data_IF_090240723050
#
_entry.id   IF_090240723050
#
_cell.length_a   1.000
_cell.length_b   1.000
_cell.length_c   1.000
_cell.angle_alpha   90.00
_cell.angle_beta   90.00
_cell.angle_gamma   90.00
#
_symmetry.space_group_name_H-M   'P 1'
#
loop_
_entity.id
_entity.type
_entity.pdbx_description
1 polymer ?
#
# COMPACT_ATOMS: atom_id res chain seq x y z
N UNK A 1 -1.44 21.59 8.87
CA UNK A 1 -0.78 22.27 8.09
C UNK A 1 0.86 22.10 7.90
N UNK A 2 1.35 21.64 8.73
CA UNK A 2 2.72 20.92 8.64
C UNK A 2 2.86 19.72 7.78
N UNK A 3 1.95 18.91 8.31
CA UNK A 3 1.26 17.69 8.02
C UNK A 3 1.13 17.36 6.18
N UNK A 4 0.40 18.62 5.99
CA UNK A 4 -0.78 18.91 4.34
C UNK A 4 0.64 19.44 4.12
N UNK A 5 1.85 20.20 4.16
CA UNK A 5 2.73 20.78 3.25
C UNK A 5 3.83 19.17 2.95
N UNK A 6 3.91 18.41 3.86
CA UNK A 6 4.93 17.24 3.43
C UNK A 6 4.15 16.64 2.73
N UNK A 7 2.91 15.96 3.02
CA UNK A 7 1.88 15.18 1.91
C UNK A 7 1.74 15.64 0.61
N UNK A 8 1.94 16.86 0.52
CA UNK A 8 2.52 17.81 -0.85
C UNK A 8 3.60 17.68 -1.62
N UNK A 9 4.38 17.82 -0.86
CA UNK A 9 5.89 17.53 -0.99
C UNK A 9 6.16 16.00 -1.47
N UNK A 10 5.61 14.98 -0.64
CA UNK A 10 5.60 13.55 -1.23
C UNK A 10 4.63 13.49 -2.53
N UNK A 11 3.48 13.92 -2.98
CA UNK A 11 2.65 13.72 -3.79
C UNK A 11 3.36 14.75 -5.28
N UNK A 12 4.40 15.96 -5.21
CA UNK A 12 5.28 16.10 -5.93
C UNK A 12 6.42 15.03 -6.38
N UNK A 13 6.72 14.79 -5.54
CA UNK A 13 8.02 14.15 -5.43
C UNK A 13 8.09 12.39 -6.01
N UNK A 14 7.13 11.46 -5.88
CA UNK A 14 6.85 10.40 -6.24
C UNK A 14 5.69 10.12 -6.39
N UNK A 15 5.37 9.14 -7.15
CA UNK A 15 4.15 8.69 -7.78
C UNK A 15 4.10 7.30 -7.01
N UNK A 16 2.96 6.92 -5.93
CA UNK A 16 2.78 5.90 -5.32
C UNK A 16 1.87 5.05 -5.97
N UNK A 17 1.76 3.52 -6.36
CA UNK A 17 0.46 3.21 -6.53
C UNK A 17 0.59 1.55 -6.41
N UNK A 18 -0.53 0.64 -6.66
CA UNK A 18 -0.76 -1.15 -6.19
C UNK A 18 -0.58 -1.09 -8.18
N UNK A 19 0.27 -2.56 -7.93
CA UNK A 19 -0.14 -3.17 -9.48
C UNK A 19 0.62 -4.53 -9.07
N UNK A 20 0.20 -4.98 -10.36
CA UNK A 20 0.40 -6.35 -10.54
C UNK A 20 -0.45 -7.34 -9.32
N UNK A 21 -1.45 -7.46 -8.99
CA UNK A 21 -2.34 -7.66 -8.36
C UNK A 21 -2.79 -8.62 -8.74
N UNK A 22 -2.42 -9.98 -8.29
CA UNK A 22 -3.12 -11.29 -8.77
C UNK A 22 -3.52 -12.26 -7.33
N UNK A 23 -4.49 -13.19 -7.29
CA UNK A 23 -4.46 -14.23 -5.95
C UNK A 23 -4.06 -15.24 -6.54
N UNK A 24 -3.29 -15.65 -5.58
CA UNK A 24 -2.93 -17.21 -5.18
C UNK A 24 -4.15 -18.06 -3.76
N UNK A 25 -3.32 -18.90 -3.94
CA UNK A 25 -4.39 -20.25 -3.03
C UNK A 25 -2.75 -20.95 -2.46
N UNK A 26 -2.82 -20.25 -0.96
CA UNK A 26 -2.02 -20.15 0.08
C UNK A 26 -2.28 -21.44 1.84
N UNK A 27 -1.58 -21.63 2.22
CA UNK A 27 -1.52 -22.35 3.48
C UNK A 27 -2.66 -21.62 4.31
N UNK A 28 -4.02 -21.28 3.88
CA UNK A 28 -4.65 -20.79 5.43
C UNK A 28 -5.77 -19.99 4.94
N UNK A 29 -5.99 -20.19 4.00
CA UNK A 29 -7.04 -19.65 2.09
C UNK A 29 -5.87 -18.57 1.27
N UNK A 30 -6.95 -18.15 0.13
CA UNK A 30 -6.26 -17.65 -1.03
C UNK A 30 -5.75 -16.13 0.13
N UNK A 31 -4.45 -15.49 -0.96
CA UNK A 31 -3.95 -14.13 -0.74
C UNK A 31 -3.80 -13.28 -1.67
N UNK A 32 -3.29 -12.32 -2.19
CA UNK A 32 -3.18 -11.49 -2.97
C UNK A 32 -1.67 -11.50 -3.01
N UNK A 33 -0.95 -11.36 -4.18
CA UNK A 33 0.28 -10.98 -4.32
C UNK A 33 0.04 -9.89 -4.75
N UNK A 34 0.89 -8.65 -4.76
CA UNK A 34 1.34 -7.65 -5.75
C UNK A 34 2.11 -6.60 -5.25
N UNK A 35 2.59 -5.42 -6.46
CA UNK A 35 3.78 -4.75 -5.66
C UNK A 35 3.41 -3.39 -5.74
N UNK A 36 3.62 -2.45 -5.07
CA UNK A 36 3.53 -1.15 -4.57
C UNK A 36 4.85 -0.72 -5.36
N UNK A 37 4.35 0.15 -6.19
CA UNK A 37 5.50 0.75 -7.46
C UNK A 37 5.82 2.36 -6.95
N UNK A 38 6.50 2.74 -6.80
CA UNK A 38 7.34 3.97 -6.50
C UNK A 38 8.12 4.38 -7.65
N UNK A 39 7.13 5.68 -8.24
CA UNK A 39 7.65 6.34 -9.64
C UNK A 39 8.37 7.83 -9.17
N UNK A 40 9.74 8.23 -9.44
CA UNK A 40 9.97 9.42 -9.29
C UNK A 40 9.26 10.42 -10.04
N UNK A 41 9.69 11.67 -9.52
CA UNK A 41 8.62 12.48 -10.43
C UNK A 41 9.65 13.73 -10.63
N UNK A 42 9.53 15.04 -10.39
CA UNK A 42 9.99 15.93 -10.09
C UNK A 42 11.09 16.48 -9.56
N UNK A 43 12.31 15.35 -9.10
CA UNK A 43 12.89 15.62 -7.41
C UNK A 43 14.19 14.65 -8.30
N UNK A 44 15.75 15.67 -7.52
CA UNK A 44 16.46 15.01 -7.77
C UNK A 44 16.76 14.55 -5.89
N UNK A 45 15.77 14.78 -5.23
CA UNK A 45 16.73 14.22 -3.99
C UNK A 45 16.40 12.52 -3.72
N UNK A 46 16.89 12.06 -2.42
CA UNK A 46 16.82 10.37 -2.38
C UNK A 46 15.55 10.60 -1.73
N UNK A 47 14.81 9.27 -2.13
CA UNK A 47 13.56 8.86 -1.30
C UNK A 47 13.38 7.61 -0.77
N UNK A 48 13.65 7.46 0.24
CA UNK A 48 13.41 6.50 1.52
C UNK A 48 12.10 5.85 1.98
N UNK A 49 11.70 4.51 1.71
CA UNK A 49 10.73 4.13 1.89
C UNK A 49 11.05 2.81 3.19
N UNK A 50 10.72 3.40 4.40
CA UNK A 50 10.93 2.17 5.53
C UNK A 50 9.90 1.59 6.26
N UNK A 51 8.83 1.26 5.50
CA UNK A 51 7.78 1.36 6.23
C UNK A 51 6.42 0.89 5.14
N UNK A 52 5.38 -0.17 5.47
CA UNK A 52 3.80 -0.62 4.67
C UNK A 52 2.90 -0.88 5.59
N UNK A 53 2.09 -0.43 5.97
CA UNK A 53 1.02 -1.23 7.06
C UNK A 53 -0.03 -1.22 5.90
N UNK A 54 -0.31 -2.54 6.41
CA UNK A 54 -1.88 -2.72 6.27
C UNK A 54 -3.43 -1.47 6.92
N UNK A 55 -4.18 -2.10 6.66
CA UNK A 55 -5.66 -1.74 7.23
C UNK A 55 -5.83 -2.36 8.58
N UNK A 56 -7.26 -2.12 8.95
CA UNK A 56 -8.22 -3.02 9.98
C UNK A 56 -8.61 -4.00 9.30
N UNK A 57 -9.12 -4.45 8.02
CA UNK A 57 -9.19 -5.60 7.29
C UNK A 57 -8.33 -6.36 6.40
N UNK A 58 -7.38 -5.69 5.89
CA UNK A 58 -5.76 -6.02 5.27
C UNK A 58 -4.64 -5.79 5.65
N UNK A 59 -4.25 -7.07 5.96
CA UNK A 59 -2.74 -7.08 6.70
C UNK A 59 -1.56 -7.48 5.40
N UNK A 60 -0.88 -6.78 5.55
CA UNK A 60 0.20 -6.10 4.21
C UNK A 60 1.55 -6.74 4.98
N UNK A 61 2.22 -7.49 3.95
CA UNK A 61 3.78 -7.67 4.90
C UNK A 61 4.90 -7.26 3.18
N UNK A 62 5.90 -6.47 3.60
CA UNK A 62 6.64 -6.08 2.15
C UNK A 62 7.95 -6.98 2.82
N UNK A 63 8.55 -7.52 1.54
CA UNK A 63 10.08 -8.12 1.60
C UNK A 63 10.53 -6.67 1.01
N UNK A 64 11.76 -6.87 1.47
CA UNK A 64 13.00 -6.06 1.02
C UNK A 64 12.80 -3.95 0.93
N UNK A 65 12.10 -4.00 2.22
CA UNK A 65 12.22 -2.69 3.18
C UNK A 65 13.31 -2.45 3.98
N UNK A 66 14.04 -1.87 3.80
CA UNK A 66 13.81 -0.23 3.54
C UNK A 66 14.12 -0.14 2.20
N UNK A 67 13.43 0.45 1.37
CA UNK A 67 14.20 0.77 -0.12
C UNK A 67 14.58 2.27 -0.45
N UNK A 68 15.25 2.37 -0.89
CA UNK A 68 16.05 3.75 -1.15
C UNK A 68 15.84 3.56 -2.73
N UNK A 69 15.47 4.40 -3.46
CA UNK A 69 15.68 5.19 -4.64
C UNK A 69 16.75 6.74 -4.91
N UNK A 70 17.72 6.25 -4.84
CA UNK A 70 18.56 7.15 -5.21
C UNK A 70 18.67 8.52 -6.60
N UNK A 71 18.68 9.40 -6.16
CA UNK A 71 18.68 10.51 -7.24
C UNK A 71 18.39 10.12 -8.62
N UNK A 72 19.25 8.83 -9.43
CA UNK A 72 18.77 8.60 -10.42
C UNK A 72 18.09 7.38 -10.70
N UNK A 73 17.36 6.97 -9.60
CA UNK A 73 16.21 5.75 -10.11
C UNK A 73 15.15 5.85 -10.22
N UNK A 74 14.39 6.13 -11.42
CA UNK A 74 13.27 6.39 -11.77
C UNK A 74 12.55 5.45 -10.93
N UNK A 75 12.24 4.40 -10.56
CA UNK A 75 11.02 3.35 -9.88
C UNK A 75 12.02 2.69 -8.88
N UNK A 76 10.64 2.27 -8.04
CA UNK A 76 11.25 0.93 -7.40
C UNK A 76 9.91 0.37 -7.48
N UNK A 77 10.24 -1.17 -7.23
CA UNK A 77 9.01 -1.94 -6.53
C UNK A 77 9.07 -2.69 -5.23
N UNK A 78 8.00 -2.76 -4.97
CA UNK A 78 8.34 -3.58 -3.34
C UNK A 78 7.24 -4.69 -3.48
N UNK A 79 7.72 -5.72 -3.27
CA UNK A 79 6.31 -6.85 -3.80
C UNK A 79 6.13 -7.08 -2.30
N UNK A 80 4.79 -7.24 -2.07
CA UNK A 80 3.86 -7.48 -1.28
C UNK A 80 2.67 -8.69 -1.11
N UNK A 81 2.72 -8.50 0.05
CA UNK A 81 1.47 -10.04 0.15
C UNK A 81 0.60 -9.31 0.55
N UNK A 82 -0.64 -9.05 0.35
CA UNK A 82 -1.82 -9.14 1.06
C UNK A 82 -3.28 -10.09 1.72
N UNK A 83 -3.26 -10.21 3.17
CA UNK A 83 -4.24 -11.38 3.31
C UNK A 83 -5.10 -10.13 4.46
N UNK A 84 -6.42 -11.19 4.21
CA UNK A 84 -7.45 -10.97 5.68
C UNK A 84 -6.69 -10.43 6.99
N UNK A 85 -7.18 -9.57 7.92
CA UNK A 85 -6.36 -9.53 9.23
C UNK A 85 -7.57 -9.80 9.80
N UNK A 86 -8.59 -9.43 9.22
CA UNK A 86 -10.49 -10.13 10.33
C UNK A 86 -11.20 -10.15 9.16
N UNK A 87 -11.52 -11.18 9.63
CA UNK A 87 -13.16 -12.10 9.03
C UNK A 87 -14.34 -11.93 9.87
N UNK A 88 -14.28 -11.46 10.82
CA UNK A 88 -15.93 -10.91 11.67
C UNK A 88 -16.46 -9.99 11.24
N UNK A 89 -18.04 -10.44 10.92
CA UNK A 89 -18.95 -9.38 9.88
C UNK A 89 -19.68 -8.25 10.69
N UNK A 90 -18.64 -7.98 12.36
CA UNK A 90 -18.78 -6.35 12.69
C UNK A 90 -17.34 -5.53 12.13
N UNK A 91 -16.61 -6.16 11.84
CA UNK A 91 -14.95 -5.14 11.10
C UNK A 91 -15.66 -4.89 9.38
N UNK A 92 -16.09 -5.76 9.02
CA UNK A 92 -16.44 -6.08 7.25
C UNK A 92 -17.39 -4.36 7.57
N UNK A 93 -18.86 -4.62 8.38
CA UNK A 93 -19.65 -4.07 7.92
C UNK A 93 -19.51 -2.64 8.56
N UNK A 94 -18.64 -2.26 9.42
CA UNK A 94 -18.47 -0.44 9.86
C UNK A 94 -17.16 -0.50 9.63
N UNK A 95 -16.06 -0.95 8.77
CA UNK A 95 -14.84 -0.24 7.91
C UNK A 95 -15.86 1.05 7.28
N UNK A 96 -15.12 2.33 7.40
CA UNK A 96 -15.13 3.07 6.60
C UNK A 96 -14.28 3.78 5.53
N UNK A 97 -12.49 2.98 5.58
CA UNK A 97 -12.25 2.95 5.26
C UNK A 97 -11.46 1.98 4.91
N UNK A 98 -11.43 0.51 4.83
CA UNK A 98 -10.43 -0.61 4.60
C UNK A 98 -9.20 -0.35 3.46
N UNK A 99 -9.06 0.66 2.58
CA UNK A 99 -8.38 0.70 1.68
C UNK A 99 -7.66 1.77 2.05
N UNK A 100 -7.28 2.23 2.83
CA UNK A 100 -6.13 3.07 3.35
C UNK A 100 -4.45 1.90 4.04
N UNK A 101 -3.84 2.15 3.27
CA UNK A 101 -2.41 1.56 3.26
C UNK A 101 -1.82 2.88 3.52
N UNK A 102 -0.91 3.09 4.49
CA UNK A 102 0.05 3.87 4.53
C UNK A 102 1.58 3.65 4.59
N UNK A 103 2.18 4.22 3.75
CA UNK A 103 3.63 3.71 2.91
C UNK A 103 3.95 5.07 4.08
N UNK A 104 5.45 4.52 4.69
CA UNK A 104 6.28 5.67 5.28
C UNK A 104 7.13 6.01 4.02
N UNK A 105 7.26 7.27 4.03
CA UNK A 105 7.81 8.01 2.98
C UNK A 105 8.76 8.94 3.60
N UNK A 106 10.13 9.05 2.74
CA UNK A 106 10.99 10.15 3.47
C UNK A 106 11.83 10.73 2.37
N UNK A 107 11.45 12.03 1.95
CA UNK A 107 12.21 12.73 0.81
C UNK A 107 12.97 13.85 0.91
N UNK A 108 14.45 13.44 0.77
CA UNK A 108 15.49 14.46 0.95
C UNK A 108 15.92 14.56 3.03
N UNK A 109 15.81 15.21 3.51
CA UNK A 109 16.03 15.78 4.86
C UNK A 109 15.10 15.27 5.63
N UNK A 110 14.14 15.42 5.04
CA UNK A 110 12.71 15.84 5.95
C UNK A 110 12.43 14.12 6.65
N UNK A 111 11.61 14.06 7.94
CA UNK A 111 11.02 13.43 8.50
C UNK A 111 9.91 12.79 7.79
N UNK A 112 10.12 11.32 7.59
CA UNK A 112 9.16 10.47 7.67
C UNK A 112 7.54 10.31 7.91
N UNK A 113 6.76 10.63 6.92
CA UNK A 113 5.71 10.40 7.37
C UNK A 113 4.73 9.59 6.43
N UNK A 114 3.90 9.31 7.12
CA UNK A 114 2.55 8.12 6.20
C UNK A 114 1.98 8.74 5.26
N UNK A 115 2.34 7.69 3.94
CA UNK A 115 1.45 8.78 2.92
C UNK A 115 0.51 7.30 2.45
N UNK A 116 -0.26 8.09 2.04
CA UNK A 116 -1.49 7.04 1.54
C UNK A 116 -1.73 6.39 0.11
N UNK A 117 -1.58 5.22 -0.10
CA UNK A 117 -1.37 4.99 -1.43
C UNK A 117 -2.71 5.20 -2.41
N UNK A 118 -3.11 5.80 -3.14
CA UNK A 118 -4.02 5.88 -3.88
C UNK A 118 -4.63 4.61 -4.05
N UNK A 119 -5.69 4.07 -3.68
CA UNK A 119 -5.97 2.86 -4.62
C UNK A 119 -7.54 3.05 -5.68
N UNK A 120 -7.28 2.91 -6.84
CA UNK A 120 -8.59 3.39 -8.07
C UNK A 120 -9.56 2.36 -7.51
N UNK A 121 -10.85 2.77 -7.92
CA UNK A 121 -11.89 2.36 -7.42
C UNK A 121 -12.20 0.93 -8.41
N UNK A 122 -11.16 -0.10 -9.31
CA UNK A 122 -11.59 -0.96 -10.21
C UNK A 122 -10.41 -2.13 -9.15
N UNK A 123 -9.82 -1.10 -8.68
CA UNK A 123 -8.68 -1.80 -7.64
C UNK A 123 -9.17 -2.22 -6.10
N UNK A 124 -10.02 -1.16 -5.63
CA UNK A 124 -10.90 -1.28 -4.71
C UNK A 124 -11.83 -2.40 -4.48
N UNK A 125 -12.39 -3.03 -5.92
CA UNK A 125 -13.64 -3.48 -5.87
C UNK A 125 -12.91 -5.16 -6.09
N UNK A 126 -11.61 -5.29 -6.74
CA UNK A 126 -11.14 -6.41 -6.49
C UNK A 126 -10.50 -6.73 -5.24
N UNK A 127 -10.61 -5.78 -4.60
CA UNK A 127 -9.77 -6.06 -3.05
C UNK A 127 -11.01 -6.60 -2.39
N UNK A 128 -12.33 -5.94 -2.19
CA UNK A 128 -13.78 -6.32 -1.75
C UNK A 128 -13.51 -8.02 -1.79
N UNK A 129 -14.00 -8.07 -3.43
CA UNK A 129 -14.10 -9.48 -4.22
C UNK A 129 -13.24 -10.46 -3.78
N UNK A 130 -11.77 -9.86 -3.09
CA UNK A 130 -10.93 -11.14 -3.15
C UNK A 130 -11.59 -11.26 -1.27
N UNK A 131 -11.58 -10.12 -0.23
CA UNK A 131 -12.09 -10.48 1.10
C UNK A 131 -13.66 -11.18 1.51
N UNK A 132 -14.38 -11.15 0.57
CA UNK A 132 -15.62 -12.00 0.79
C UNK A 132 -15.71 -13.71 0.44
N UNK A 133 -14.50 -13.55 -0.73
CA UNK A 133 -13.78 -15.26 -0.98
C UNK A 133 -13.12 -15.39 -0.26
N UNK A 134 -11.95 -14.69 0.43
CA UNK A 134 -11.24 -15.63 1.62
C UNK A 134 -11.44 -15.22 2.88
N UNK A 135 -12.98 -14.50 2.70
CA UNK A 135 -13.72 -14.45 4.27
C UNK A 135 -15.18 -15.68 4.44
N UNK A 136 -15.22 -16.12 2.93
CA UNK A 136 -16.76 -17.26 3.15
C UNK A 136 -17.71 -16.92 3.01
N UNK A 137 -17.70 -15.53 2.45
CA UNK A 137 -19.08 -14.63 2.86
C UNK A 137 -19.78 -14.63 1.17
N UNK A 138 -19.17 -15.66 0.04
CA UNK A 138 -19.44 -16.06 -0.78
C UNK A 138 -20.65 -17.17 -0.67
N UNK A 139 -21.97 -16.47 -1.30
CA UNK A 139 -23.21 -17.94 -0.93
C UNK A 139 -23.71 -18.91 -2.11
#
# INVERSE_FOLDING_TARGET
>A
HERECDIARIAAAVDVGLASIEQVEAEGGPILEADITFRRLETDEPIVVSDVRGSVLYRIVGDGLPIELAANDAEAVLPIVISPARCDGHALGESKQPFVFPVHIEVGDADGIGYHIPIPTDQQDQLYEYLTTACGLVN
#
